data_IF_254257436375
#
_entry.id   IF_254257436375
#
_cell.length_a   1.000
_cell.length_b   1.000
_cell.length_c   1.000
_cell.angle_alpha   90.00
_cell.angle_beta   90.00
_cell.angle_gamma   90.00
#
_symmetry.space_group_name_H-M   'P 1'
#
loop_
_entity.id
_entity.type
_entity.pdbx_description
1 polymer ?
#
# COMPACT_ATOMS: atom_id res chain seq x y z
N UNK A 1 27.65 9.73 -9.99
CA UNK A 1 26.13 8.81 -8.74
C UNK A 1 26.52 7.80 -7.46
N UNK A 2 26.01 8.31 -6.45
CA UNK A 2 26.81 7.12 -5.30
C UNK A 2 26.32 5.34 -5.67
N UNK A 3 27.03 5.00 -5.39
CA UNK A 3 26.34 3.54 -6.34
C UNK A 3 25.17 3.21 -4.59
N UNK A 4 23.50 2.98 -5.26
CA UNK A 4 23.13 2.47 -4.66
C UNK A 4 23.17 1.33 -3.45
N UNK A 5 23.00 1.27 -2.32
CA UNK A 5 23.11 0.35 -1.06
C UNK A 5 21.95 0.11 -0.49
N UNK A 6 21.80 -1.63 -1.02
CA UNK A 6 20.39 -2.00 -0.48
C UNK A 6 20.20 -1.61 0.83
N UNK A 7 21.59 -1.39 1.84
CA UNK A 7 21.19 -1.55 2.81
C UNK A 7 20.44 -0.17 3.56
N UNK A 8 20.36 0.77 2.46
CA UNK A 8 19.60 2.42 2.88
C UNK A 8 18.15 2.60 2.11
N UNK A 9 18.06 1.43 1.52
CA UNK A 9 16.46 1.20 1.15
C UNK A 9 15.45 -0.11 2.53
N UNK A 10 14.70 0.66 2.61
CA UNK A 10 14.03 0.10 3.68
C UNK A 10 13.11 -0.78 3.20
N UNK A 11 13.08 -2.49 3.23
CA UNK A 11 12.12 -3.38 2.79
C UNK A 11 11.49 -4.35 4.09
N UNK A 12 10.31 -4.66 3.48
CA UNK A 12 9.32 -5.66 4.23
C UNK A 12 8.33 -6.38 3.58
N UNK A 13 7.89 -7.05 4.72
CA UNK A 13 6.41 -7.57 4.00
C UNK A 13 5.32 -7.69 4.70
N UNK A 14 4.39 -7.80 3.89
CA UNK A 14 2.62 -8.29 5.09
C UNK A 14 2.78 -9.40 5.81
N UNK A 15 2.55 -9.40 7.22
CA UNK A 15 2.64 -10.22 7.62
C UNK A 15 1.41 -10.57 8.59
N UNK A 16 1.59 -11.99 8.65
CA UNK A 16 0.30 -12.52 10.05
C UNK A 16 0.25 -12.18 10.88
N UNK A 17 -0.60 -11.80 11.39
CA UNK A 17 -0.81 -11.42 12.95
C UNK A 17 -2.00 -12.74 13.77
N UNK A 18 -1.93 -13.32 13.08
CA UNK A 18 -2.38 -14.90 13.46
C UNK A 18 -1.64 -15.52 14.83
N UNK A 19 -2.64 -15.67 15.65
CA UNK A 19 -2.25 -15.86 17.31
C UNK A 19 -2.21 -14.55 18.24
N UNK A 20 -1.28 -14.02 17.61
CA UNK A 20 -0.90 -13.06 18.62
C UNK A 20 -0.50 -11.74 17.95
N UNK A 21 -1.17 -10.29 18.02
CA UNK A 21 -0.56 -9.47 16.79
C UNK A 21 0.77 -9.35 17.10
N UNK A 22 1.49 -9.36 18.49
CA UNK A 22 3.00 -8.98 18.39
C UNK A 22 3.83 -10.01 17.57
N UNK A 23 3.33 -11.52 17.22
CA UNK A 23 4.34 -12.07 16.60
C UNK A 23 4.83 -11.36 15.31
N UNK A 24 3.90 -10.43 14.53
CA UNK A 24 4.42 -9.83 13.54
C UNK A 24 5.95 -8.69 13.72
N UNK A 25 5.96 -8.06 14.29
CA UNK A 25 6.94 -7.24 14.89
C UNK A 25 8.47 -7.97 15.50
N UNK A 26 8.01 -9.04 16.00
CA UNK A 26 9.17 -10.14 16.46
C UNK A 26 9.50 -10.93 15.06
N UNK A 27 8.46 -11.61 14.01
CA UNK A 27 8.99 -12.14 12.62
C UNK A 27 10.14 -10.96 12.14
N UNK A 28 9.49 -9.64 12.05
CA UNK A 28 10.02 -9.15 10.94
C UNK A 28 11.79 -7.94 11.81
N UNK A 29 11.88 -8.41 12.90
CA UNK A 29 12.75 -8.42 13.75
C UNK A 29 14.21 -9.56 13.28
N UNK A 30 13.10 -10.75 13.19
CA UNK A 30 14.10 -11.69 12.65
C UNK A 30 14.80 -12.14 12.11
N UNK A 31 13.66 -11.49 10.70
CA UNK A 31 13.88 -11.74 9.17
C UNK A 31 14.78 -10.50 9.17
N UNK A 32 15.27 -9.11 9.88
CA UNK A 32 16.06 -8.16 9.63
C UNK A 32 15.43 -7.51 8.29
N UNK A 33 13.83 -7.10 8.89
CA UNK A 33 13.10 -6.32 7.88
C UNK A 33 13.35 -4.66 8.62
N UNK A 34 13.63 -3.96 7.60
CA UNK A 34 13.44 -2.67 8.15
C UNK A 34 11.86 -1.74 8.19
N UNK A 35 11.00 -2.48 7.63
CA UNK A 35 9.20 -1.92 7.30
C UNK A 35 8.58 -3.38 7.63
N UNK A 36 6.98 -3.13 7.80
CA UNK A 36 6.54 -4.54 7.52
C UNK A 36 5.01 -3.79 7.92
N UNK A 37 3.86 -3.96 7.55
CA UNK A 37 2.86 -4.29 7.31
C UNK A 37 1.94 -5.21 7.77
N UNK A 38 0.70 -4.84 8.58
CA UNK A 38 -0.25 -5.57 9.33
C UNK A 38 -1.59 -5.56 8.84
N UNK A 39 -2.35 -6.35 8.66
CA UNK A 39 -3.96 -6.02 9.01
C UNK A 39 -4.04 -5.74 10.78
N UNK A 40 -4.76 -4.95 11.07
CA UNK A 40 -5.11 -4.49 12.33
C UNK A 40 -6.69 -5.01 12.77
N UNK A 41 -7.55 -5.44 12.14
CA UNK A 41 -8.64 -6.46 12.24
C UNK A 41 -8.80 -7.50 11.46
N UNK A 42 -9.77 -8.81 11.60
CA UNK A 42 -10.24 -9.59 10.71
C UNK A 42 -9.96 -8.96 8.98
N UNK A 43 -9.98 -9.02 7.93
CA UNK A 43 -9.37 -9.12 6.80
C UNK A 43 -11.00 -9.01 6.20
N UNK A 44 -11.98 -10.08 6.63
CA UNK A 44 -12.62 -11.02 6.02
C UNK A 44 -14.16 -10.22 6.62
N UNK A 45 -14.25 -9.63 7.74
CA UNK A 45 -15.08 -9.23 8.61
C UNK A 45 -15.37 -7.79 8.31
N UNK A 46 -16.44 -7.35 8.55
CA UNK A 46 -17.29 -6.26 9.11
C UNK A 46 -17.40 -5.63 10.34
N UNK A 47 -16.62 -6.82 11.08
CA UNK A 47 -16.81 -5.99 12.76
C UNK A 47 -15.22 -6.21 13.37
N UNK A 48 -14.60 -4.89 13.58
CA UNK A 48 -14.00 -4.66 14.16
C UNK A 48 -13.80 -5.03 15.69
N UNK A 49 -12.86 -5.93 16.19
CA UNK A 49 -12.68 -5.35 18.13
C UNK A 49 -11.69 -4.46 18.09
N UNK A 50 -11.71 -3.92 18.91
CA UNK A 50 -10.79 -3.17 19.61
C UNK A 50 -9.61 -3.90 20.34
N UNK A 51 -8.40 -3.28 19.99
CA UNK A 51 -7.18 -4.13 20.75
C UNK A 51 -7.09 -4.15 21.81
N UNK A 52 -7.10 -5.41 22.64
CA UNK A 52 -6.85 -4.61 24.26
C UNK A 52 -5.31 -3.78 24.34
N UNK A 53 -5.42 -3.30 25.71
CA UNK A 53 -4.00 -2.84 26.09
C UNK A 53 -2.55 -2.88 26.62
N UNK A 54 -2.78 -4.77 27.01
CA UNK A 54 -1.91 -5.64 27.21
C UNK A 54 -0.98 -5.96 25.72
N UNK A 55 -1.68 -6.46 25.09
CA UNK A 55 -1.46 -6.59 23.15
C UNK A 55 -0.78 -5.65 22.34
N UNK A 56 -1.53 -4.29 22.62
CA UNK A 56 -1.25 -2.97 22.53
C UNK A 56 0.48 -2.63 22.52
N UNK A 57 0.21 -2.80 24.05
CA UNK A 57 1.67 -2.43 24.77
C UNK A 57 2.81 -3.53 24.25
N UNK A 58 2.10 -4.62 24.44
CA UNK A 58 3.40 -5.57 23.98
C UNK A 58 3.76 -5.25 22.75
N UNK A 59 3.45 -5.18 21.85
CA UNK A 59 3.54 -4.73 20.16
C UNK A 59 3.97 -3.64 20.24
N UNK A 60 4.33 -2.40 20.91
CA UNK A 60 4.31 -1.10 20.88
C UNK A 60 6.14 -0.99 21.51
N UNK A 61 6.18 -2.25 22.16
CA UNK A 61 7.52 -2.27 22.67
C UNK A 61 8.74 -3.00 22.47
N UNK A 62 7.85 -3.99 21.43
CA UNK A 62 8.44 -4.62 20.12
C UNK A 62 8.93 -3.64 18.76
N UNK A 63 7.65 -2.83 18.02
CA UNK A 63 7.79 -2.54 17.32
C UNK A 63 8.08 -0.76 17.19
N UNK A 64 8.64 -0.80 18.61
CA UNK A 64 9.28 0.75 18.87
C UNK A 64 10.70 0.81 17.93
N UNK A 65 11.56 -0.54 17.46
CA UNK A 65 12.92 -0.65 16.39
C UNK A 65 12.45 -0.04 15.12
N UNK A 66 11.26 -0.33 14.45
CA UNK A 66 10.86 0.43 13.30
C UNK A 66 10.65 1.83 12.74
N UNK A 67 10.68 2.57 14.31
CA UNK A 67 9.97 4.25 14.53
C UNK A 67 8.88 3.98 13.72
N UNK A 68 8.32 5.16 12.87
CA UNK A 68 7.39 5.27 11.85
C UNK A 68 7.40 4.39 10.56
N UNK A 69 7.91 3.58 10.55
CA UNK A 69 8.08 2.76 9.31
C UNK A 69 7.35 1.17 9.72
N UNK A 70 6.00 1.40 10.14
CA UNK A 70 5.11 0.40 9.90
C UNK A 70 3.92 1.03 9.82
N UNK A 71 3.08 -0.14 8.79
CA UNK A 71 1.88 0.17 8.19
C UNK A 71 0.63 -0.92 8.37
N UNK A 72 -0.38 -0.73 8.49
CA UNK A 72 -1.65 -1.70 8.70
C UNK A 72 -2.82 -1.06 7.31
N UNK A 73 -3.05 -2.25 6.96
CA UNK A 73 -3.91 -2.46 5.57
C UNK A 73 -4.98 -2.41 6.29
N UNK A 74 -6.00 -2.13 5.57
CA UNK A 74 -7.43 -2.14 5.46
C UNK A 74 -7.95 -3.24 5.22
N UNK A 75 -9.26 -3.87 5.87
CA UNK A 75 -9.77 -5.04 5.04
C UNK A 75 -10.13 -4.90 4.18
N UNK A 76 -10.60 -5.79 3.00
CA UNK A 76 -10.47 -5.72 1.12
C UNK A 76 -12.13 -5.74 1.35
N UNK A 77 -12.81 -5.43 2.15
CA UNK A 77 -14.43 -5.21 2.28
C UNK A 77 -14.68 -3.50 2.16
N UNK A 78 -13.86 -3.17 2.60
CA UNK A 78 -13.97 -1.41 2.55
C UNK A 78 -13.97 -1.25 1.14
N UNK A 79 -14.79 -0.12 1.04
CA UNK A 79 -15.61 0.30 -0.52
C UNK A 79 -16.31 2.08 -0.30
N UNK A 80 -14.88 2.43 0.29
CA UNK A 80 -15.25 4.38 0.41
C UNK A 80 -15.97 5.01 -1.18
N UNK A 81 -15.58 4.43 -2.02
CA UNK A 81 -16.06 4.79 -2.90
C UNK A 81 -17.50 4.13 -3.66
N UNK A 82 -18.23 3.30 -2.57
CA UNK A 82 -19.19 2.57 -3.05
C UNK A 82 -20.56 3.75 -2.97
N UNK A 83 -21.66 3.53 -3.94
CA UNK A 83 -22.70 4.28 -3.93
C UNK A 83 -23.54 3.86 -3.69
N UNK A 84 -23.66 2.86 -2.70
CA UNK A 84 -24.76 2.06 -2.05
C UNK A 84 -24.44 2.54 -0.89
N UNK A 85 -25.31 3.49 -0.30
CA UNK A 85 -25.35 3.61 1.19
C UNK A 85 -24.76 3.20 2.59
N UNK A 86 -25.72 1.76 2.37
CA UNK A 86 -25.31 0.68 3.16
C UNK A 86 -23.72 -0.04 3.26
N UNK A 87 -23.62 -0.20 1.90
CA UNK A 87 -21.98 -0.50 1.90
C UNK A 87 -20.75 0.72 2.43
N UNK A 88 -21.24 1.93 2.06
CA UNK A 88 -20.29 3.25 2.47
C UNK A 88 -20.51 3.34 3.78
N UNK A 89 -21.65 3.72 4.69
CA UNK A 89 -21.73 3.27 6.04
C UNK A 89 -20.83 2.37 6.66
N UNK A 90 -21.14 0.79 6.15
CA UNK A 90 -20.44 0.15 7.10
C UNK A 90 -18.85 -0.03 6.68
N UNK A 91 -18.14 0.86 5.37
CA UNK A 91 -17.10 0.75 5.20
C UNK A 91 -16.42 1.82 6.20
N UNK A 92 -17.24 3.39 5.94
CA UNK A 92 -16.37 4.19 7.14
C UNK A 92 -16.54 3.62 8.42
N UNK A 93 -18.11 2.87 9.18
CA UNK A 93 -17.11 2.35 10.11
C UNK A 93 -16.29 1.21 10.70
N UNK A 94 -16.05 0.58 9.59
CA UNK A 94 -15.23 -0.43 9.16
C UNK A 94 -13.47 0.25 9.60
N UNK A 95 -13.06 1.52 8.85
CA UNK A 95 -12.24 2.28 9.04
C UNK A 95 -12.02 2.82 9.92
N UNK A 96 -12.83 3.82 10.69
CA UNK A 96 -12.83 4.37 11.81
C UNK A 96 -12.43 3.15 12.89
N UNK A 97 -12.78 2.11 13.02
CA UNK A 97 -12.12 0.89 13.86
C UNK A 97 -10.98 0.88 13.56
N UNK A 98 -10.53 0.63 12.29
CA UNK A 98 -9.27 0.11 12.14
C UNK A 98 -7.86 1.40 12.26
N UNK A 99 -8.62 2.94 11.87
CA UNK A 99 -7.78 3.66 12.89
C UNK A 99 -7.72 3.60 14.42
N UNK A 100 -8.53 3.64 14.71
CA UNK A 100 -8.29 3.32 16.17
C UNK A 100 -7.86 2.00 16.72
N UNK A 101 -7.59 1.32 15.91
CA UNK A 101 -6.61 -0.24 16.12
C UNK A 101 -5.08 0.37 16.51
N UNK A 102 -5.52 1.02 14.89
CA UNK A 102 -3.58 1.80 14.34
C UNK A 102 -3.36 2.79 15.69
N UNK A 103 -4.13 3.53 15.96
CA UNK A 103 -3.75 4.36 17.13
C UNK A 103 -3.35 3.93 18.30
N UNK A 104 -4.04 3.23 19.02
CA UNK A 104 -3.84 2.00 19.98
C UNK A 104 -2.32 1.12 19.78
N UNK A 105 -2.05 0.73 18.83
CA UNK A 105 -0.41 0.34 18.36
C UNK A 105 0.70 1.05 17.98
N UNK A 106 -0.16 2.30 18.01
CA UNK A 106 0.90 2.96 17.54
C UNK A 106 1.81 3.14 16.24
N UNK A 107 0.97 2.58 14.98
CA UNK A 107 0.59 2.81 13.31
C UNK A 107 0.59 3.57 13.22
N UNK A 108 1.34 4.74 12.21
CA UNK A 108 0.58 5.72 11.65
C UNK A 108 0.55 5.58 10.76
N UNK A 109 0.47 4.71 10.03
CA UNK A 109 -0.05 4.54 8.33
C UNK A 109 -1.35 3.48 8.69
N UNK A 110 -2.42 3.81 8.00
CA UNK A 110 -3.68 2.38 7.24
C UNK A 110 -3.82 2.95 5.36
N UNK A 111 -3.49 1.71 5.19
CA UNK A 111 -3.57 1.90 3.55
C UNK A 111 -5.09 1.08 3.55
N UNK A 112 -5.62 2.17 2.09
CA UNK A 112 -7.05 1.92 1.93
C UNK A 112 -6.97 1.78 0.29
N UNK A 113 -7.48 0.47 -0.17
CA UNK A 113 -7.75 0.82 -1.37
C UNK A 113 -9.22 1.52 -1.71
N UNK A 114 -9.19 2.68 -2.66
CA UNK A 114 -9.86 3.73 -3.25
C UNK A 114 -11.24 3.06 -3.42
N UNK A 115 -11.73 2.34 -3.65
CA UNK A 115 -12.48 1.26 -3.99
C UNK A 115 -13.09 1.08 -5.52
N UNK A 116 -14.46 1.04 -5.29
CA UNK A 116 -15.51 0.95 -6.64
C UNK A 116 -16.74 1.65 -6.63
N UNK A 117 -17.15 2.45 -7.79
CA UNK A 117 -18.37 3.16 -8.11
C UNK A 117 -19.38 1.64 -8.45
N UNK A 118 -18.96 0.56 -8.27
CA UNK A 118 -20.35 -0.26 -8.35
C UNK A 118 -20.96 0.04 -10.08
N UNK A 119 -20.48 0.46 -10.62
CA UNK A 119 -21.83 0.83 -11.86
C UNK A 119 -22.12 2.22 -12.00
N UNK A 120 -22.11 3.03 -11.42
CA UNK A 120 -22.89 4.10 -11.01
C UNK A 120 -22.12 5.37 -11.85
N UNK A 121 -21.07 5.09 -12.12
CA UNK A 121 -20.09 6.44 -13.07
C UNK A 121 -19.05 6.86 -12.27
N UNK A 122 -17.97 7.08 -12.53
CA UNK A 122 -17.15 7.28 -11.95
C UNK A 122 -17.29 8.76 -11.11
N UNK A 123 -18.20 9.80 -11.59
CA UNK A 123 -18.60 11.03 -10.48
C UNK A 123 -18.99 10.22 -9.27
N UNK A 124 -19.96 9.57 -9.29
CA UNK A 124 -21.07 9.02 -8.19
C UNK A 124 -19.35 8.68 -7.00
N UNK A 125 -18.82 7.27 -7.87
CA UNK A 125 -17.40 6.92 -6.56
C UNK A 125 -16.72 8.16 -6.37
N UNK A 126 -16.26 9.03 -6.99
CA UNK A 126 -15.71 11.00 -6.43
C UNK A 126 -16.75 10.78 -5.07
N UNK A 127 -17.66 11.66 -5.86
CA UNK A 127 -18.67 11.89 -4.66
C UNK A 127 -18.52 11.23 -3.28
N UNK A 128 -19.03 9.96 -3.59
CA UNK A 128 -18.81 8.64 -2.47
C UNK A 128 -17.31 9.02 -1.33
N UNK A 129 -15.57 9.09 -1.80
CA UNK A 129 -14.53 8.78 -1.15
C UNK A 129 -14.78 10.12 -0.70
N UNK A 130 -15.16 11.16 -1.30
CA UNK A 130 -14.73 13.04 -0.72
C UNK A 130 -16.04 12.55 0.36
N UNK A 131 -17.08 11.86 0.99
CA UNK A 131 -17.69 12.11 1.75
C UNK A 131 -17.42 11.29 2.58
N UNK A 132 -16.76 9.98 2.73
CA UNK A 132 -16.43 8.88 3.24
C UNK A 132 -15.41 9.19 4.13
N UNK A 133 -14.05 9.60 3.33
CA UNK A 133 -12.78 9.75 3.91
C UNK A 133 -12.77 11.23 5.15
N UNK A 134 -13.04 11.98 4.44
CA UNK A 134 -13.31 13.11 5.22
C UNK A 134 -14.31 12.85 6.52
N UNK A 135 -15.31 11.97 6.52
CA UNK A 135 -16.01 11.40 7.71
C UNK A 135 -15.07 10.75 8.51
N UNK A 136 -14.38 9.82 8.24
CA UNK A 136 -13.45 8.60 9.09
C UNK A 136 -12.43 9.76 9.61
N UNK A 137 -11.84 10.52 8.97
CA UNK A 137 -11.15 11.80 9.73
C UNK A 137 -11.74 12.31 10.27
N UNK A 138 -12.25 13.00 10.58
CA UNK A 138 -13.36 14.00 11.66
C UNK A 138 -14.00 13.36 12.68
N UNK A 139 -13.90 12.21 12.94
CA UNK A 139 -14.86 11.21 13.80
C UNK A 139 -13.57 10.45 14.18
N UNK A 140 -12.24 10.39 14.45
CA UNK A 140 -11.34 9.57 14.66
C UNK A 140 -10.32 10.76 15.29
N UNK A 141 -10.19 11.24 16.63
CA UNK A 141 -9.17 11.68 17.42
C UNK A 141 -8.31 11.08 17.79
N UNK A 142 -6.74 11.55 16.16
CA UNK A 142 -5.81 10.88 16.23
C UNK A 142 -5.15 11.31 15.66
N UNK A 143 -3.76 10.65 15.31
CA UNK A 143 -2.60 11.31 13.82
C UNK A 143 -2.52 10.33 12.64
N UNK A 144 -3.43 9.23 12.91
CA UNK A 144 -3.52 8.06 11.96
C UNK A 144 -3.43 8.85 10.50
N UNK A 145 -2.83 7.99 9.36
CA UNK A 145 -2.91 9.04 7.97
C UNK A 145 -3.47 8.04 7.38
N UNK A 146 -4.03 7.99 6.37
CA UNK A 146 -4.77 7.36 5.23
C UNK A 146 -4.00 7.07 4.00
N UNK A 147 -3.95 6.10 4.09
CA UNK A 147 -2.77 5.91 2.89
C UNK A 147 -3.83 5.32 1.64
N UNK A 148 -4.33 6.21 0.76
CA UNK A 148 -4.86 5.40 -0.57
C UNK A 148 -4.29 4.78 -1.58
N UNK A 149 -4.54 4.23 -2.20
CA UNK A 149 -3.98 2.59 -3.04
C UNK A 149 -4.12 2.30 -4.40
N UNK A 150 -3.59 2.41 -5.09
CA UNK A 150 -3.62 2.95 -6.61
C UNK A 150 -4.47 1.41 -6.96
N UNK A 151 -5.23 1.59 -7.75
CA UNK A 151 -5.94 0.39 -8.29
C UNK A 151 -5.54 -0.53 -9.81
N UNK A 152 -5.88 -1.61 -9.97
CA UNK A 152 -5.24 -2.36 -11.15
C UNK A 152 -6.04 -1.98 -12.58
N UNK A 153 -7.36 -1.22 -12.16
CA UNK A 153 -7.96 -1.12 -12.65
C UNK A 153 -9.11 -1.82 -13.32
N UNK A 154 -9.23 -2.71 -12.25
CA UNK A 154 -10.34 -4.05 -13.01
C UNK A 154 -11.57 -3.22 -13.16
N UNK A 155 -12.55 -3.67 -13.77
CA UNK A 155 -14.65 -3.06 -14.03
C UNK A 155 -14.13 -1.58 -13.53
N UNK A 156 -15.28 -1.24 -12.90
CA UNK A 156 -15.37 0.15 -11.90
C UNK A 156 -14.56 0.45 -11.16
N UNK A 157 -12.99 0.33 -10.43
CA UNK A 157 -12.41 0.18 -9.75
C UNK A 157 -12.31 1.68 -9.74
N UNK A 158 -12.03 2.11 -8.68
CA UNK A 158 -11.43 3.83 -8.49
C UNK A 158 -9.61 3.86 -8.64
N UNK A 159 -9.13 5.10 -8.84
CA UNK A 159 -7.55 5.64 -8.50
C UNK A 159 -6.71 4.41 -9.57
N UNK A 160 -7.25 3.95 -10.93
CA UNK A 160 -6.50 3.34 -11.49
C UNK A 160 -5.57 4.06 -12.82
N UNK A 161 -5.92 4.99 -12.16
CA UNK A 161 -4.67 6.24 -12.63
C UNK A 161 -4.37 7.50 -12.30
N UNK A 162 -2.85 8.12 -11.72
CA UNK A 162 -2.79 8.94 -11.38
C UNK A 162 -3.69 10.42 -11.15
N UNK A 163 -4.10 10.48 -12.17
CA UNK A 163 -4.91 12.05 -11.95
C UNK A 163 -6.31 11.80 -11.59
N UNK A 164 -6.78 10.22 -11.59
CA UNK A 164 -7.75 9.96 -10.14
C UNK A 164 -7.55 10.55 -8.72
N UNK A 165 -6.47 9.81 -8.04
CA UNK A 165 -6.01 9.95 -7.22
C UNK A 165 -5.95 11.44 -6.52
N UNK A 166 -4.95 12.48 -7.53
CA UNK A 166 -4.58 13.51 -7.06
C UNK A 166 -6.13 14.38 -7.38
N UNK A 167 -7.33 13.79 -8.17
CA UNK A 167 -8.26 14.72 -7.65
C UNK A 167 -9.01 14.60 -6.78
N UNK A 168 -8.55 13.48 -5.93
CA UNK A 168 -9.22 12.89 -4.75
C UNK A 168 -8.57 13.77 -3.57
N UNK A 169 -6.93 13.94 -3.93
CA UNK A 169 -6.48 14.00 -2.80
C UNK A 169 -6.35 16.13 -2.76
N UNK A 170 -6.62 16.65 -4.01
CA UNK A 170 -7.13 17.93 -4.21
C UNK A 170 -8.19 18.81 -3.56
N UNK A 171 -9.07 17.67 -3.57
CA UNK A 171 -10.94 17.90 -3.23
C UNK A 171 -10.66 17.76 -1.38
N UNK A 172 -10.02 16.25 -1.25
CA UNK A 172 -10.39 16.05 0.40
C UNK A 172 -9.16 17.46 1.16
N UNK A 173 -8.12 17.67 0.80
CA UNK A 173 -7.53 18.55 1.06
C UNK A 173 -6.76 18.50 2.69
N UNK A 174 -6.35 17.20 2.69
CA UNK A 174 -5.97 16.93 4.21
C UNK A 174 -4.53 16.49 3.97
N UNK A 175 -3.72 16.92 5.60
CA UNK A 175 -2.25 16.24 6.15
C UNK A 175 -2.70 14.78 6.00
N UNK A 176 -3.72 14.57 6.78
CA UNK A 176 -4.35 13.16 7.05
C UNK A 176 -4.27 12.17 6.01
N UNK A 177 -4.27 12.31 4.66
CA UNK A 177 -4.44 11.64 3.71
C UNK A 177 -3.00 11.51 2.41
N UNK A 178 -2.41 10.26 2.54
CA UNK A 178 -1.22 10.08 1.50
C UNK A 178 -1.66 9.33 0.67
N UNK A 179 -0.32 8.94 -0.20
CA UNK A 179 -0.94 8.22 -1.18
C UNK A 179 0.33 6.29 -0.79
N UNK A 180 -0.15 5.14 -1.25
CA UNK A 180 0.59 3.95 -1.29
C UNK A 180 0.65 3.71 -2.94
N UNK A 181 1.78 3.46 -3.43
CA UNK A 181 2.09 3.18 -4.77
C UNK A 181 1.93 1.49 -4.96
N UNK A 182 1.06 0.72 -5.36
CA UNK A 182 1.25 -0.56 -5.88
C UNK A 182 1.65 -0.54 -6.80
N UNK A 183 3.25 -1.22 -7.29
CA UNK A 183 3.80 -1.33 -8.57
C UNK A 183 3.36 -2.49 -9.59
N UNK A 184 1.84 -3.38 -8.91
CA UNK A 184 0.85 -4.66 -9.45
C UNK A 184 0.17 -3.91 -10.31
N UNK A 185 -0.84 -3.17 -9.30
CA UNK A 185 -1.68 -2.27 -10.10
C UNK A 185 -1.59 -1.05 -11.10
N UNK A 186 0.01 -0.16 -10.74
CA UNK A 186 -0.11 0.67 -11.75
C UNK A 186 0.02 -0.19 -13.01
N UNK A 187 1.16 -1.36 -13.25
CA UNK A 187 1.22 -2.03 -14.17
C UNK A 187 0.40 -2.69 -15.38
N UNK A 188 -0.94 -3.38 -13.84
CA UNK A 188 -2.24 -3.96 -14.65
C UNK A 188 -2.90 -2.83 -15.11
N UNK A 189 -2.82 -1.36 -14.78
CA UNK A 189 -3.68 -0.42 -15.16
C UNK A 189 -2.87 0.12 -16.51
N UNK A 190 -1.90 0.11 -17.11
CA UNK A 190 -1.30 0.61 -18.04
C UNK A 190 -0.09 1.48 -18.12
N UNK A 191 0.17 1.38 -16.88
CA UNK A 191 1.67 2.14 -16.87
C UNK A 191 3.09 0.85 -17.05
N UNK A 192 3.47 0.88 -18.04
CA UNK A 192 4.22 -0.04 -18.54
C UNK A 192 5.64 0.22 -18.00
N UNK A 193 6.04 0.19 -16.55
CA UNK A 193 7.35 0.54 -16.08
C UNK A 193 8.40 -0.47 -16.56
N UNK A 194 8.29 -1.28 -17.18
CA UNK A 194 9.48 -2.11 -18.03
C UNK A 194 10.29 -1.15 -18.74
N UNK A 195 9.45 0.02 -19.35
CA UNK A 195 10.15 0.33 -20.43
C UNK A 195 10.54 2.14 -19.87
N UNK A 196 11.95 2.37 -20.54
CA UNK A 196 11.79 3.88 -20.15
C UNK A 196 10.82 5.12 -20.43
N UNK A 197 10.33 4.80 -21.11
CA UNK A 197 9.16 5.97 -21.63
C UNK A 197 8.03 6.00 -20.49
N UNK A 198 7.87 4.28 -20.15
CA UNK A 198 6.15 4.06 -19.36
C UNK A 198 6.93 4.37 -17.96
N UNK A 199 7.98 4.45 -17.67
CA UNK A 199 8.74 4.77 -16.21
C UNK A 199 8.41 6.28 -16.31
N UNK A 200 8.82 6.68 -17.15
CA UNK A 200 8.76 8.78 -17.11
C UNK A 200 7.31 8.93 -17.45
N UNK A 201 6.43 8.26 -17.76
CA UNK A 201 5.30 9.08 -17.51
C UNK A 201 4.53 8.82 -16.64
N UNK A 202 4.88 7.24 -15.98
CA UNK A 202 4.27 7.61 -14.88
C UNK A 202 4.92 8.26 -14.01
N UNK A 203 6.35 8.57 -13.48
CA UNK A 203 6.99 9.01 -12.48
C UNK A 203 6.71 10.63 -12.97
N UNK A 204 6.17 11.15 -14.30
CA UNK A 204 5.88 12.47 -14.60
C UNK A 204 4.42 12.82 -14.00
N UNK A 205 3.50 12.18 -14.14
CA UNK A 205 2.36 11.94 -13.68
C UNK A 205 2.16 11.89 -12.25
N UNK A 206 2.92 11.47 -11.62
CA UNK A 206 2.80 11.39 -9.83
C UNK A 206 3.43 12.48 -9.54
N UNK A 207 4.33 13.37 -10.15
CA UNK A 207 5.19 14.85 -9.66
C UNK A 207 4.16 15.67 -9.98
N UNK A 208 3.67 15.77 -11.12
CA UNK A 208 2.33 16.79 -11.65
C UNK A 208 1.31 16.71 -10.62
N UNK A 209 0.56 15.51 -10.62
CA UNK A 209 -0.55 15.11 -9.63
C UNK A 209 -0.46 15.60 -8.44
N UNK A 210 0.56 15.20 -7.62
CA UNK A 210 0.16 15.20 -5.99
C UNK A 210 1.84 15.07 -5.45
N UNK A 211 3.00 14.92 -6.19
CA UNK A 211 4.18 14.68 -5.97
C UNK A 211 4.14 13.33 -4.83
N UNK A 212 5.95 13.51 -4.97
CA UNK A 212 6.45 11.96 -4.60
C UNK A 212 6.36 12.65 -2.63
N UNK A 213 6.07 13.46 -2.22
CA UNK A 213 6.11 13.55 -0.69
C UNK A 213 4.40 13.06 -0.03
N UNK A 214 3.62 13.16 -0.68
CA UNK A 214 2.55 11.86 -0.36
C UNK A 214 2.37 10.74 -0.58
N UNK A 215 3.63 10.14 -1.10
CA UNK A 215 3.70 8.61 -1.40
C UNK A 215 4.68 8.29 0.16
N UNK A 216 4.19 7.66 1.06
CA UNK A 216 4.21 7.26 1.97
C UNK A 216 5.27 5.28 2.22
N UNK A 217 4.46 5.20 1.39
CA UNK A 217 4.52 3.19 1.05
C UNK A 217 4.46 2.88 -0.75
N UNK A 218 5.22 2.43 -0.70
CA UNK A 218 5.34 1.61 -1.86
C UNK A 218 5.13 -0.18 -1.64
N UNK A 219 3.77 -0.26 -2.12
CA UNK A 219 3.96 -1.96 -2.26
C UNK A 219 4.81 -2.56 -3.80
N UNK A 220 5.45 -2.90 -3.29
CA UNK A 220 6.78 -3.65 -4.33
C UNK A 220 6.24 -4.90 -5.02
N UNK A 221 5.60 -4.99 -6.10
CA UNK A 221 4.70 -6.60 -6.00
C UNK A 221 4.69 -6.56 -7.27
N UNK A 222 5.38 -7.95 -8.31
CA UNK A 222 5.47 -8.27 -9.61
C UNK A 222 3.84 -8.84 -9.74
N UNK A 223 3.86 -8.72 -10.91
CA UNK A 223 2.96 -8.75 -11.34
C UNK A 223 2.10 -10.41 -12.39
N UNK A 224 1.16 -10.99 -12.13
CA UNK A 224 1.08 -12.43 -13.31
C UNK A 224 0.58 -12.16 -14.67
N UNK A 225 -0.14 -11.52 -14.88
CA UNK A 225 -0.50 -11.13 -15.84
C UNK A 225 -0.47 -9.80 -16.44
N UNK A 226 -0.36 -9.31 -17.81
CA UNK A 226 0.58 -8.56 -18.28
C UNK A 226 -0.49 -6.93 -18.42
N UNK A 227 0.78 -6.06 -18.95
CA UNK A 227 0.49 -4.50 -18.93
C UNK A 227 -0.89 -4.40 -19.12
N UNK A 228 -1.68 -3.43 -18.61
CA UNK A 228 -3.10 -3.27 -19.20
C UNK A 228 -4.22 -4.06 -19.44
N UNK A 229 -3.61 -5.38 -18.17
CA UNK A 229 -4.39 -6.20 -17.88
C UNK A 229 -5.93 -6.28 -17.23
N UNK A 230 -6.10 -5.31 -16.07
CA UNK A 230 -7.20 -4.75 -15.28
C UNK A 230 -7.13 -6.05 -13.99
N UNK A 231 -6.01 -6.53 -14.27
CA UNK A 231 -6.14 -7.98 -13.34
C UNK A 231 -5.18 -8.16 -12.19
N UNK A 232 -5.86 -7.78 -11.00
CA UNK A 232 -5.06 -7.70 -9.35
C UNK A 232 -4.24 -9.06 -9.21
N UNK A 233 -2.96 -9.55 -9.58
CA UNK A 233 -2.56 -10.58 -9.07
C UNK A 233 -1.06 -11.00 -8.58
N UNK A 234 -0.51 -10.20 -7.92
CA UNK A 234 0.97 -10.05 -7.62
C UNK A 234 1.65 -11.51 -7.50
N UNK A 235 2.86 -11.15 -8.08
CA UNK A 235 3.51 -12.50 -8.40
C UNK A 235 4.88 -12.10 -7.69
N UNK A 236 5.62 -13.39 -7.45
CA UNK A 236 7.60 -13.47 -7.09
C UNK A 236 7.89 -12.45 -8.52
N UNK A 237 8.81 -11.91 -7.29
CA UNK A 237 9.64 -10.32 -8.00
C UNK A 237 10.56 -11.60 -8.98
N UNK A 238 10.40 -10.56 -10.12
CA UNK A 238 11.60 -10.86 -10.98
C UNK A 238 10.99 -12.52 -11.94
N UNK A 239 9.59 -13.03 -11.41
CA UNK A 239 9.32 -13.97 -12.22
C UNK A 239 8.06 -13.86 -13.07
N UNK A 240 7.43 -12.57 -12.30
CA UNK A 240 6.41 -12.00 -13.45
C UNK A 240 6.49 -11.04 -14.41
N UNK A 241 5.50 -10.34 -15.12
CA UNK A 241 5.37 -9.62 -16.01
C UNK A 241 6.16 -8.56 -16.17
N UNK A 242 6.57 -7.78 -14.68
CA UNK A 242 7.36 -6.54 -14.71
C UNK A 242 8.56 -7.15 -14.63
N UNK A 243 9.38 -8.19 -14.28
CA UNK A 243 9.59 -9.05 -14.34
C UNK A 243 11.25 -8.09 -13.57
N UNK A 244 12.58 -8.69 -13.65
CA UNK A 244 13.71 -8.16 -13.39
C UNK A 244 14.23 -6.69 -13.76
N UNK A 245 14.28 -6.79 -14.93
CA UNK A 245 14.51 -5.07 -16.09
C UNK A 245 13.62 -4.00 -15.38
N UNK A 246 12.46 -4.29 -15.21
CA UNK A 246 11.36 -3.36 -14.69
C UNK A 246 11.32 -2.98 -13.34
N UNK A 247 11.99 -4.03 -12.50
CA UNK A 247 12.53 -3.41 -11.15
C UNK A 247 13.36 -2.68 -10.69
N UNK A 248 14.79 -3.12 -11.74
CA UNK A 248 15.82 -2.42 -12.04
C UNK A 248 15.98 -1.20 -12.17
N UNK A 249 14.80 -0.59 -13.26
CA UNK A 249 14.68 0.55 -14.23
C UNK A 249 13.85 1.20 -13.09
N UNK A 250 12.93 0.60 -12.06
CA UNK A 250 12.00 0.98 -10.80
C UNK A 250 13.42 2.29 -9.65
N UNK A 251 14.13 1.09 -9.44
CA UNK A 251 15.14 1.54 -8.69
C UNK A 251 16.14 2.43 -9.17
N UNK A 252 16.08 2.65 -10.33
CA UNK A 252 17.20 3.68 -10.91
C UNK A 252 16.50 5.28 -10.42
N UNK A 253 15.04 5.46 -10.11
CA UNK A 253 14.45 6.42 -9.88
C UNK A 253 15.11 7.31 -8.80
N UNK A 254 15.48 8.15 -8.49
CA UNK A 254 16.07 8.21 -7.28
C UNK A 254 15.48 8.88 -5.97
N UNK A 255 14.06 9.57 -6.53
CA UNK A 255 12.63 9.98 -5.83
C UNK A 255 11.94 8.93 -5.04
N UNK A 256 12.12 7.48 -4.95
CA UNK A 256 11.41 6.28 -4.41
C UNK A 256 12.45 6.22 -3.75
N UNK A 257 13.71 5.87 -3.56
CA UNK A 257 14.51 5.14 -2.99
C UNK A 257 14.67 5.45 -1.46
N UNK A 258 14.04 6.69 -0.95
CA UNK A 258 13.89 7.34 0.36
C UNK A 258 12.48 6.37 1.21
N UNK A 259 11.82 5.71 0.57
CA UNK A 259 10.22 5.15 0.58
C UNK A 259 10.36 3.74 1.52
N UNK A 260 9.52 3.29 2.05
CA UNK A 260 9.22 2.30 2.43
C UNK A 260 8.63 1.32 1.84
N UNK A 261 8.93 -0.04 1.40
CA UNK A 261 8.82 -1.20 0.18
C UNK A 261 8.37 -2.41 1.18
N UNK A 262 6.85 -2.25 0.90
CA UNK A 262 6.40 -3.89 1.47
C UNK A 262 5.82 -4.46 0.09
N UNK A 263 6.22 -6.05 0.31
CA UNK A 263 6.01 -6.83 -0.42
C UNK A 263 4.49 -8.15 -0.01
N UNK A 264 3.70 -8.05 -1.04
CA UNK A 264 2.04 -8.62 -0.42
C UNK A 264 2.48 -10.23 -1.92
N UNK A 265 3.30 -10.79 -1.61
CA UNK A 265 3.53 -11.58 -2.46
C UNK A 265 2.77 -13.21 -1.94
N UNK A 266 2.96 -13.81 -3.01
CA UNK A 266 2.44 -15.27 -2.71
C UNK A 266 3.33 -16.74 -1.86
N UNK A 267 3.48 -17.52 -0.95
CA UNK A 267 4.19 -18.13 -0.73
C UNK A 267 3.59 -19.41 -1.28
N UNK A 268 4.52 -19.69 -2.12
CA UNK A 268 4.13 -20.95 -2.85
C UNK A 268 5.13 -22.03 -3.45
N UNK A 269 5.41 -22.84 -4.21
CA UNK A 269 6.43 -23.36 -4.85
C UNK A 269 7.34 -22.66 -5.79
N UNK A 270 7.25 -21.51 -5.86
CA UNK A 270 8.00 -20.75 -6.41
C UNK A 270 8.78 -19.92 -5.85
N UNK A 271 8.45 -19.71 -4.58
CA UNK A 271 8.88 -18.44 -3.48
C UNK A 271 8.23 -18.54 -2.12
N UNK A 272 9.24 -17.81 -1.36
CA UNK A 272 8.98 -17.32 -0.22
C UNK A 272 9.40 -16.02 -0.40
N UNK A 273 9.20 -15.66 1.28
CA UNK A 273 9.62 -13.72 1.53
C UNK A 273 11.34 -13.80 1.38
N UNK A 274 12.31 -15.13 1.59
CA UNK A 274 13.46 -14.68 1.62
C UNK A 274 13.73 -14.62 0.45
N UNK A 275 13.04 -15.59 -0.36
CA UNK A 275 13.73 -15.84 -1.91
C UNK A 275 13.62 -14.57 -2.78
N UNK A 276 11.88 -14.17 -2.17
CA UNK A 276 11.90 -12.37 -3.18
C UNK A 276 12.80 -11.36 -2.58
N UNK A 277 13.26 -11.50 -1.34
CA UNK A 277 13.81 -10.66 -0.49
C UNK A 277 15.57 -10.41 -1.45
N UNK A 278 15.90 -11.66 -1.76
CA UNK A 278 16.90 -12.04 -2.13
C UNK A 278 17.36 -11.60 -3.66
N UNK A 279 15.75 -12.23 -3.99
CA UNK A 279 15.91 -11.23 -6.20
C UNK A 279 15.87 -10.22 -6.13
N UNK A 280 15.45 -9.38 -5.20
CA UNK A 280 15.53 -7.92 -5.27
C UNK A 280 16.73 -7.42 -4.75
N UNK A 281 17.64 -7.79 -3.56
CA UNK A 281 18.96 -7.58 -3.75
C UNK A 281 19.60 -7.84 -4.68
N UNK A 282 19.63 -8.46 -5.73
CA UNK A 282 20.31 -9.22 -6.93
C UNK A 282 20.08 -8.54 -7.94
N UNK A 283 18.62 -7.54 -8.22
CA UNK A 283 18.00 -6.95 -8.79
C UNK A 283 19.43 -5.29 -8.72
N UNK A 284 19.00 -4.67 -7.46
CA UNK A 284 19.60 -3.57 -6.85
C UNK A 284 21.04 -3.90 -7.13
N UNK A 285 21.39 -4.84 -6.91
CA UNK A 285 23.36 -5.15 -7.15
C UNK A 285 23.79 -5.11 -8.20
N UNK A 286 22.35 -5.22 -8.71
CA UNK A 286 23.04 -5.31 -10.62
C UNK A 286 23.33 -3.87 -11.56
N UNK A 287 22.01 -3.00 -10.82
CA UNK A 287 22.19 -1.65 -11.59
C UNK A 287 23.43 -0.88 -11.30
N UNK A 288 24.39 -1.10 -12.69
CA UNK A 288 25.38 -0.30 -12.88
C UNK A 288 25.42 1.28 -12.82
N UNK A 289 26.14 1.67 -12.30
CA UNK A 289 26.02 3.21 -12.19
C UNK A 289 26.57 4.04 -13.26
#
# INVERSE_FOLDING_TARGET
>A
MNKLDFNEIKFGFHLSIAGNISNAPKEALSMGYSTFQIFVSNPRSWNVKAIDENSASEFKKIAHAFKKNIFAHAPYLANPSSTKIEILKKSIDLLKGNIDNCSMLGIPYLVVHIGSHLGSGYRAGINSILKSIPNVLDNTDNNVTILLENSSGYKNSMGSKINEIAEILENINSERVGVCIDTCHAFAAGYDIRTHDGMNLFMSEIDNGFGFEKIKLIHLNDAKFDCNSGLDRHWHIGLGKIGAEGFSNFFKMNKIKSKCFVMELPIDEYGDNNKNLTTIKSIIHSIKN
#
